data_IF_906077202008
#
_entry.id   IF_906077202008
#
_cell.length_a   1.000
_cell.length_b   1.000
_cell.length_c   1.000
_cell.angle_alpha   90.00
_cell.angle_beta   90.00
_cell.angle_gamma   90.00
#
_symmetry.space_group_name_H-M   'P 1'
#
loop_
_entity.id
_entity.type
_entity.pdbx_description
1 polymer ?
#
# COMPACT_ATOMS: atom_id res chain seq x y z
N UNK A 1 -35.44 -8.98 -19.29
CA UNK A 1 -34.90 -8.02 -18.12
C UNK A 1 -33.60 -8.86 -17.25
N UNK A 2 -32.50 -8.08 -17.32
CA UNK A 2 -31.76 -7.87 -16.33
C UNK A 2 -30.46 -7.02 -16.88
N UNK A 3 -31.06 -5.84 -16.94
CA UNK A 3 -30.16 -4.75 -17.13
C UNK A 3 -29.42 -5.04 -15.52
N UNK A 4 -28.25 -5.63 -15.50
CA UNK A 4 -27.28 -5.51 -14.14
C UNK A 4 -26.14 -5.22 -14.75
N UNK A 5 -25.32 -3.95 -14.55
CA UNK A 5 -24.50 -2.95 -14.70
C UNK A 5 -22.98 -2.48 -15.33
N UNK A 6 -23.77 -1.73 -16.41
CA UNK A 6 -22.50 -1.01 -16.32
C UNK A 6 -21.55 -0.50 -15.38
N UNK A 7 -20.86 -1.28 -14.90
CA UNK A 7 -19.15 -0.64 -13.76
C UNK A 7 -18.38 0.27 -14.20
N UNK A 8 -18.51 1.13 -14.22
CA UNK A 8 -18.01 2.16 -14.99
C UNK A 8 -16.05 1.90 -14.86
N UNK A 9 -15.88 1.26 -16.04
CA UNK A 9 -14.29 1.36 -16.05
C UNK A 9 -13.75 2.58 -16.69
N UNK A 10 -13.89 3.96 -16.09
CA UNK A 10 -13.37 5.29 -16.29
C UNK A 10 -11.96 4.94 -17.03
N UNK A 11 -11.52 5.72 -17.69
CA UNK A 11 -10.12 5.68 -18.14
C UNK A 11 -9.36 6.65 -17.33
N UNK A 12 -8.09 6.63 -17.77
CA UNK A 12 -6.98 7.49 -16.75
C UNK A 12 -7.25 8.68 -17.23
N UNK A 13 -7.73 9.00 -18.30
CA UNK A 13 -8.49 10.60 -18.97
C UNK A 13 -9.24 10.93 -17.75
N UNK A 14 -10.72 10.44 -17.40
CA UNK A 14 -11.41 10.38 -16.73
C UNK A 14 -11.41 10.98 -15.29
N UNK A 15 -10.40 9.72 -14.95
CA UNK A 15 -9.67 9.93 -13.54
C UNK A 15 -8.53 11.19 -13.33
N UNK A 16 -8.55 11.65 -14.43
CA UNK A 16 -7.74 13.03 -14.11
C UNK A 16 -8.98 13.90 -14.02
N UNK A 17 -9.11 13.96 -15.04
CA UNK A 17 -10.51 15.03 -14.57
C UNK A 17 -11.42 15.14 -13.84
N UNK A 18 -11.65 14.11 -13.39
CA UNK A 18 -12.34 14.13 -12.03
C UNK A 18 -11.53 14.68 -11.08
N UNK A 19 -10.60 14.56 -10.71
CA UNK A 19 -8.91 14.70 -9.64
C UNK A 19 -8.89 16.38 -9.88
N UNK A 20 -8.84 16.82 -11.24
CA UNK A 20 -8.81 18.30 -11.02
C UNK A 20 -9.95 18.73 -11.33
N UNK A 21 -11.23 18.67 -11.05
CA UNK A 21 -12.44 19.08 -10.91
C UNK A 21 -12.59 18.94 -9.24
N UNK A 22 -12.17 18.18 -8.49
CA UNK A 22 -12.61 18.13 -7.32
C UNK A 22 -11.40 18.68 -6.50
N UNK A 23 -10.25 18.97 -6.73
CA UNK A 23 -8.46 20.25 -6.45
C UNK A 23 -8.96 21.46 -6.66
N UNK A 24 -9.38 21.38 -7.91
CA UNK A 24 -9.42 23.07 -8.70
C UNK A 24 -8.03 23.33 -9.49
N UNK A 25 -7.07 22.23 -8.97
CA UNK A 25 -5.61 22.61 -9.92
C UNK A 25 -5.63 22.34 -11.24
N UNK A 26 -5.09 23.40 -11.87
CA UNK A 26 -4.91 23.58 -13.66
C UNK A 26 -4.12 21.89 -14.03
N UNK A 27 -4.15 21.57 -15.21
CA UNK A 27 -3.19 20.41 -15.46
C UNK A 27 -1.81 21.05 -15.67
N UNK A 28 -1.79 22.49 -15.75
CA UNK A 28 -0.12 23.19 -15.63
C UNK A 28 0.17 23.01 -14.32
N UNK A 29 -0.41 23.55 -13.44
CA UNK A 29 0.20 23.34 -11.82
C UNK A 29 0.46 22.12 -11.39
N UNK A 30 -0.41 21.37 -11.74
CA UNK A 30 0.16 19.78 -11.44
C UNK A 30 1.32 19.50 -12.16
N UNK A 31 1.38 19.97 -13.44
CA UNK A 31 2.45 19.01 -14.12
C UNK A 31 3.86 19.77 -13.65
N UNK A 32 3.65 21.14 -13.39
CA UNK A 32 4.87 21.58 -12.65
C UNK A 32 5.36 20.90 -11.35
N UNK A 33 4.28 20.59 -10.46
CA UNK A 33 4.55 20.04 -9.04
C UNK A 33 4.97 18.55 -9.05
N UNK A 34 4.96 17.46 -9.97
CA UNK A 34 4.50 16.61 -10.21
C UNK A 34 6.26 15.96 -11.11
N UNK A 35 6.87 17.15 -11.74
CA UNK A 35 8.18 17.54 -12.35
C UNK A 35 7.87 16.97 -13.90
N UNK A 36 6.46 16.66 -14.63
CA UNK A 36 6.40 15.82 -15.55
C UNK A 36 6.02 17.30 -16.89
N UNK A 37 6.08 16.71 -17.68
CA UNK A 37 5.79 18.12 -18.98
C UNK A 37 4.23 17.70 -19.14
N UNK A 38 3.48 18.84 -19.66
CA UNK A 38 2.40 18.45 -20.58
C UNK A 38 1.86 17.67 -21.73
N UNK A 39 2.95 17.33 -22.37
CA UNK A 39 2.74 16.15 -23.06
C UNK A 39 2.90 14.89 -22.72
N UNK A 40 3.78 14.52 -21.44
CA UNK A 40 3.73 13.37 -20.86
C UNK A 40 2.04 13.00 -20.08
N UNK A 41 1.62 13.77 -19.76
CA UNK A 41 -0.02 13.49 -18.76
C UNK A 41 -0.71 13.69 -20.06
N UNK A 42 -0.84 14.23 -21.22
CA UNK A 42 -1.63 13.92 -21.99
C UNK A 42 -1.31 12.45 -22.84
N UNK A 43 -0.38 12.21 -22.88
CA UNK A 43 0.28 10.76 -23.25
C UNK A 43 -0.38 9.84 -22.59
N UNK A 44 -0.60 9.70 -20.84
CA UNK A 44 -1.04 8.70 -19.89
C UNK A 44 -2.37 8.79 -19.83
N UNK A 45 -3.11 10.13 -20.45
CA UNK A 45 -5.14 10.26 -20.46
C UNK A 45 -4.57 9.39 -21.90
N UNK A 46 -4.55 9.15 -23.23
CA UNK A 46 -4.55 8.38 -24.57
C UNK A 46 -4.26 7.60 -24.04
N UNK A 47 -3.32 6.63 -23.17
CA UNK A 47 -2.71 5.32 -22.91
C UNK A 47 -2.08 5.01 -23.91
N UNK A 48 -1.11 5.90 -24.78
CA UNK A 48 -0.16 5.88 -25.46
C UNK A 48 1.00 4.70 -24.86
N UNK A 49 1.51 5.52 -23.28
CA UNK A 49 2.61 5.16 -22.20
C UNK A 49 2.16 5.06 -20.79
N UNK A 50 2.40 4.08 -20.28
CA UNK A 50 2.08 3.71 -19.28
C UNK A 50 2.33 5.12 -17.87
N UNK A 51 1.79 5.36 -16.86
CA UNK A 51 2.17 6.79 -15.90
C UNK A 51 3.83 5.50 -14.97
N UNK A 52 4.73 6.34 -15.27
CA UNK A 52 5.82 5.70 -14.24
C UNK A 52 5.58 5.90 -13.17
N UNK A 53 6.12 4.42 -12.67
CA UNK A 53 5.91 4.47 -10.66
C UNK A 53 6.81 5.13 -10.08
N UNK A 54 7.62 5.94 -10.33
CA UNK A 54 8.01 7.03 -9.88
C UNK A 54 7.25 8.54 -9.54
N UNK A 55 6.91 8.69 -10.83
CA UNK A 55 5.67 9.84 -11.03
C UNK A 55 4.22 9.81 -10.24
N UNK A 56 4.00 8.47 -10.39
CA UNK A 56 2.80 7.95 -9.39
C UNK A 56 3.12 8.32 -8.04
N UNK A 57 4.66 8.09 -7.67
CA UNK A 57 4.56 7.78 -6.04
C UNK A 57 4.78 9.70 -5.76
N UNK A 58 5.31 10.82 -6.62
CA UNK A 58 5.14 11.97 -6.27
C UNK A 58 3.65 12.46 -6.54
N UNK A 59 2.70 11.82 -7.00
CA UNK A 59 1.67 12.17 -7.26
C UNK A 59 1.06 11.85 -5.52
N UNK A 60 1.04 10.60 -5.13
CA UNK A 60 0.70 10.35 -3.99
C UNK A 60 1.40 11.53 -2.88
N UNK A 61 2.84 11.78 -2.73
CA UNK A 61 3.02 12.77 -2.04
C UNK A 61 2.43 14.13 -1.79
N UNK A 62 2.31 14.46 -3.10
CA UNK A 62 2.04 15.91 -3.18
C UNK A 62 0.70 16.10 -3.46
N UNK A 63 -0.36 15.71 -3.00
CA UNK A 63 -1.79 15.66 -3.35
C UNK A 63 -2.72 14.23 -2.74
N UNK A 64 -1.86 13.70 -1.98
CA UNK A 64 -2.17 12.72 -1.31
C UNK A 64 -2.74 11.41 -2.27
N UNK A 65 -2.63 11.48 -3.54
CA UNK A 65 -3.95 10.81 -4.79
C UNK A 65 -3.40 9.11 -4.30
N UNK A 66 -4.66 9.12 -4.60
CA UNK A 66 -5.00 7.18 -4.27
C UNK A 66 -4.18 6.40 -5.20
N UNK A 67 -2.91 5.65 -5.58
CA UNK A 67 -2.24 4.84 -6.25
C UNK A 67 -3.24 3.82 -7.09
N UNK A 68 -3.88 3.26 -6.21
CA UNK A 68 -4.88 1.93 -6.24
C UNK A 68 -6.17 3.07 -7.15
N UNK A 69 -6.64 3.69 -6.96
CA UNK A 69 -7.77 4.27 -7.69
C UNK A 69 -6.95 4.91 -8.65
N UNK A 70 -5.94 5.56 -9.51
CA UNK A 70 -5.40 5.64 -10.29
C UNK A 70 -5.23 4.76 -11.43
N UNK A 71 -5.12 4.05 -11.08
CA UNK A 71 -4.76 2.95 -11.69
C UNK A 71 -5.96 2.05 -12.26
N UNK A 72 -6.48 1.28 -10.75
CA UNK A 72 -8.04 0.42 -11.17
C UNK A 72 -9.34 0.83 -11.35
N UNK A 73 -9.24 2.28 -10.56
CA UNK A 73 -10.25 3.35 -10.39
C UNK A 73 -11.33 2.85 -8.96
N UNK A 74 -10.66 1.83 -8.44
CA UNK A 74 -11.12 1.33 -7.25
C UNK A 74 -10.89 2.23 -6.29
N UNK A 75 -11.68 1.95 -4.78
CA UNK A 75 -11.78 2.77 -3.68
C UNK A 75 -11.64 4.55 -3.64
N UNK A 76 -11.27 5.13 -2.72
CA UNK A 76 -11.00 6.40 -2.70
C UNK A 76 -10.14 6.94 -3.46
N UNK A 77 -10.53 8.58 -4.20
CA UNK A 77 -9.67 9.42 -4.89
C UNK A 77 -8.30 9.96 -4.15
N UNK A 78 -8.36 10.00 -2.73
CA UNK A 78 -7.83 10.32 -1.95
C UNK A 78 -7.62 10.04 -1.15
N UNK A 79 -5.87 9.48 -0.86
CA UNK A 79 -5.65 8.38 0.38
C UNK A 79 -5.43 9.41 1.75
N UNK A 80 -6.20 8.67 2.57
CA UNK A 80 -6.16 9.79 3.98
C UNK A 80 -5.18 8.37 4.76
N UNK A 81 -3.70 8.84 4.62
CA UNK A 81 -2.44 8.68 5.14
C UNK A 81 -2.45 8.50 7.08
N UNK A 82 -2.90 9.29 7.50
CA UNK A 82 -3.46 9.13 8.75
C UNK A 82 -4.14 8.07 9.15
N UNK A 83 -5.88 7.83 8.44
CA UNK A 83 -7.07 6.82 8.70
C UNK A 83 -6.19 5.57 8.48
N UNK A 84 -5.12 5.45 7.43
CA UNK A 84 -4.08 4.10 7.15
C UNK A 84 -3.21 4.18 8.07
N UNK A 85 -2.20 5.01 8.99
CA UNK A 85 -1.61 4.97 9.68
C UNK A 85 -0.86 4.13 10.27
N UNK A 86 -2.21 3.30 11.30
CA UNK A 86 -2.03 2.12 12.03
C UNK A 86 -1.19 0.54 10.76
N UNK A 87 -2.24 0.76 9.95
CA UNK A 87 -2.24 -0.44 8.93
C UNK A 87 -0.94 -0.27 8.40
N UNK A 88 -0.07 1.15 7.97
CA UNK A 88 0.85 0.97 7.20
C UNK A 88 1.77 1.18 7.62
N UNK A 89 2.05 1.02 9.05
CA UNK A 89 2.61 0.73 10.66
C UNK A 89 3.02 -0.62 10.63
N UNK A 90 2.01 -1.29 10.84
CA UNK A 90 2.04 -2.74 10.53
C UNK A 90 2.54 -3.35 9.59
N UNK A 91 2.08 -3.21 8.36
CA UNK A 91 2.80 -3.55 7.04
C UNK A 91 3.90 -3.73 7.14
N UNK A 92 4.43 -2.41 7.32
CA UNK A 92 5.91 -1.91 7.03
C UNK A 92 6.69 -3.03 8.20
N UNK A 93 6.14 -2.97 9.36
CA UNK A 93 6.75 -4.37 10.08
C UNK A 93 6.82 -5.39 9.78
N UNK A 94 5.65 -5.92 9.13
CA UNK A 94 5.68 -7.46 8.88
C UNK A 94 6.49 -7.32 7.31
N UNK A 95 6.68 -6.33 6.71
CA UNK A 95 7.72 -6.59 5.30
C UNK A 95 8.94 -6.77 6.07
N UNK A 96 9.56 -6.06 7.19
CA UNK A 96 10.63 -5.68 8.05
C UNK A 96 11.10 -7.22 8.23
N UNK A 97 9.86 -8.30 8.78
CA UNK A 97 9.71 -9.26 9.66
C UNK A 97 10.41 -10.14 7.93
N UNK A 98 9.93 -10.23 7.04
CA UNK A 98 9.89 -11.06 5.81
C UNK A 98 11.27 -10.76 5.51
N UNK A 99 12.05 -9.60 5.06
CA UNK A 99 13.32 -9.33 4.87
C UNK A 99 14.16 -9.95 5.65
N UNK A 100 13.73 -10.28 7.22
CA UNK A 100 14.96 -10.79 7.79
C UNK A 100 14.59 -12.26 7.80
N UNK A 101 13.46 -12.99 7.82
CA UNK A 101 13.43 -14.41 7.33
C UNK A 101 14.11 -14.95 5.92
N UNK A 102 13.99 -13.97 5.13
CA UNK A 102 15.18 -14.22 3.52
C UNK A 102 16.25 -14.21 4.05
N UNK A 103 17.02 -13.27 4.96
CA UNK A 103 18.18 -13.54 4.85
C UNK A 103 18.50 -14.35 6.01
N UNK A 104 18.02 -15.32 6.92
CA UNK A 104 18.38 -16.32 7.37
C UNK A 104 17.03 -17.79 7.33
N UNK A 105 17.99 -18.41 6.93
CA UNK A 105 17.00 -19.53 6.11
C UNK A 105 16.48 -20.50 7.63
N UNK A 106 17.46 -20.65 8.36
CA UNK A 106 16.94 -21.24 9.61
C UNK A 106 15.81 -20.94 10.51
N UNK A 107 16.37 -19.49 10.73
CA UNK A 107 15.34 -18.12 11.42
C UNK A 107 13.88 -19.01 10.42
N UNK A 108 13.62 -18.92 9.17
CA UNK A 108 12.47 -18.66 8.97
C UNK A 108 11.92 -20.41 8.63
N UNK A 109 12.70 -21.45 8.83
CA UNK A 109 12.06 -22.54 9.38
C UNK A 109 11.87 -22.43 10.57
N UNK A 110 12.63 -22.16 11.66
CA UNK A 110 12.23 -22.08 13.19
C UNK A 110 10.41 -21.26 13.32
N UNK A 111 10.22 -20.38 11.86
CA UNK A 111 9.18 -19.21 12.86
C UNK A 111 7.71 -20.31 11.82
N UNK A 112 8.52 -20.81 10.57
CA UNK A 112 7.54 -22.29 9.45
C UNK A 112 6.78 -23.15 11.21
N UNK A 113 8.30 -23.72 11.82
CA UNK A 113 8.12 -24.88 12.80
C UNK A 113 6.55 -24.18 13.99
N UNK A 114 7.27 -23.11 14.54
CA UNK A 114 6.53 -22.25 15.33
C UNK A 114 4.59 -22.00 14.97
N UNK A 115 4.69 -21.47 13.81
CA UNK A 115 3.11 -21.39 13.04
C UNK A 115 2.24 -22.54 12.75
N UNK A 116 3.32 -23.66 12.81
CA UNK A 116 2.83 -24.91 12.78
C UNK A 116 2.19 -25.27 13.86
N UNK A 117 3.08 -25.45 14.58
CA UNK A 117 2.93 -25.97 16.36
C UNK A 117 1.59 -24.57 16.92
N UNK A 118 1.62 -23.39 16.41
CA UNK A 118 0.52 -22.84 17.04
C UNK A 118 -1.33 -23.41 16.60
N UNK A 119 -1.20 -23.60 15.51
CA UNK A 119 -2.57 -24.56 14.76
C UNK A 119 -2.93 -25.53 15.54
N UNK A 120 -1.82 -26.30 16.53
CA UNK A 120 -1.91 -27.41 17.49
C UNK A 120 -2.65 -27.21 18.60
N UNK A 121 -2.00 -26.34 18.71
CA UNK A 121 -2.23 -25.69 20.49
C UNK A 121 -3.79 -25.23 20.68
N UNK A 122 -3.94 -25.30 22.10
CA UNK A 122 -5.61 -24.76 22.52
C UNK A 122 -5.25 -22.96 23.33
N UNK A 123 -6.30 -22.61 23.25
CA UNK A 123 -6.44 -21.65 23.81
C UNK A 123 -5.60 -21.56 25.41
N UNK A 124 -5.80 -21.83 25.83
CA UNK A 124 -4.91 -22.36 27.23
C UNK A 124 -3.43 -22.33 27.49
N UNK A 125 -2.90 -22.98 26.07
CA UNK A 125 -1.48 -22.82 25.62
C UNK A 125 -0.90 -22.05 25.23
N UNK A 126 -1.70 -21.23 24.02
CA UNK A 126 -1.86 -20.17 23.57
C UNK A 126 -1.70 -19.01 24.80
N UNK A 127 -2.47 -19.03 25.69
CA UNK A 127 -2.42 -17.91 26.82
C UNK A 127 -1.17 -17.97 27.24
N UNK A 128 -0.61 -19.31 27.81
CA UNK A 128 0.49 -19.89 28.83
C UNK A 128 1.42 -19.08 27.88
N UNK A 129 1.97 -19.41 26.88
CA UNK A 129 3.01 -18.78 25.77
C UNK A 129 3.25 -17.49 25.66
N UNK A 130 2.08 -16.65 25.68
CA UNK A 130 1.77 -15.88 25.47
C UNK A 130 2.34 -14.52 27.00
N UNK A 131 1.64 -15.39 27.95
CA UNK A 131 2.45 -14.65 29.12
C UNK A 131 4.13 -15.40 29.64
N UNK A 132 4.51 -16.31 28.93
CA UNK A 132 5.98 -16.59 28.64
C UNK A 132 6.91 -15.47 28.02
N UNK A 133 5.92 -14.77 26.65
CA UNK A 133 6.82 -13.95 25.64
C UNK A 133 6.69 -12.85 26.77
N UNK A 134 5.75 -12.19 26.92
CA UNK A 134 5.43 -11.24 27.60
C UNK A 134 6.58 -11.26 28.53
N UNK A 135 6.76 -11.81 29.48
CA UNK A 135 7.89 -12.07 30.85
C UNK A 135 9.17 -12.46 29.94
N UNK A 136 9.48 -12.70 29.13
CA UNK A 136 10.92 -12.89 28.68
C UNK A 136 11.70 -11.85 28.49
N UNK A 137 12.86 -11.61 28.91
CA UNK A 137 13.68 -10.22 28.76
C UNK A 137 14.54 -11.00 27.56
N UNK A 138 14.32 -10.16 26.58
CA UNK A 138 15.75 -10.31 25.53
C UNK A 138 16.72 -10.08 26.36
N UNK A 139 17.97 -11.52 25.99
CA UNK A 139 19.23 -11.30 26.85
C UNK A 139 20.23 -10.51 26.13
N UNK A 140 20.54 -9.56 26.74
CA UNK A 140 21.05 -8.30 26.65
C UNK A 140 22.47 -8.26 25.58
N UNK A 141 22.11 -8.12 24.33
CA UNK A 141 23.23 -7.96 23.54
C UNK A 141 24.20 -6.53 24.14
N UNK A 142 24.61 -6.85 24.86
CA UNK A 142 25.79 -5.72 25.32
C UNK A 142 27.03 -5.84 24.44
N UNK A 143 27.09 -5.14 23.11
CA UNK A 143 28.51 -4.15 22.68
C UNK A 143 27.85 -3.55 21.70
#
# INVERSE_FOLDING_TARGET
MLETNKKNNINIAERFSVFFKATGITQEEFSKRIGASRSSISSWQRGRFGIPGSVIKTMEYEFNLNPVWLITGEGEMISQPEQNKERNERLGAEFRILQLLRKRPLLKLTVDDFLELDRDLSEEERGAIKAMLKSWKPVNTAK
#
